data_IF_302079133349
#
_entry.id   IF_302079133349
#
_cell.length_a   1.000
_cell.length_b   1.000
_cell.length_c   1.000
_cell.angle_alpha   90.00
_cell.angle_beta   90.00
_cell.angle_gamma   90.00
#
_symmetry.space_group_name_H-M   'P 1'
#
loop_
_entity.id
_entity.type
_entity.pdbx_description
1 polymer ?
#
# COMPACT_ATOMS: atom_id res chain seq x y z
N UNK A 1 -29.01 -21.25 -15.37
CA UNK A 1 -28.36 -19.62 -15.41
C UNK A 1 -28.11 -19.35 -13.54
N UNK A 2 -26.89 -18.73 -13.28
CA UNK A 2 -27.05 -18.34 -11.99
C UNK A 2 -27.41 -16.68 -12.11
N UNK A 3 -28.53 -16.35 -11.26
CA UNK A 3 -29.15 -15.08 -11.35
C UNK A 3 -27.36 -14.09 -10.97
N UNK A 4 -27.31 -13.10 -11.29
CA UNK A 4 -26.94 -11.86 -11.59
C UNK A 4 -26.69 -11.82 -9.87
N UNK A 5 -25.29 -10.78 -9.37
CA UNK A 5 -25.15 -11.10 -7.68
C UNK A 5 -26.08 -9.78 -7.81
N UNK A 6 -26.94 -9.47 -6.82
CA UNK A 6 -27.31 -8.16 -6.46
C UNK A 6 -26.70 -6.68 -6.57
N UNK A 7 -26.91 -5.75 -7.32
CA UNK A 7 -26.51 -4.36 -7.41
C UNK A 7 -25.79 -4.28 -6.53
N UNK A 8 -26.73 -4.46 -5.64
CA UNK A 8 -25.87 -3.75 -3.78
C UNK A 8 -24.65 -4.17 -3.07
N UNK A 9 -24.02 -5.53 -3.65
CA UNK A 9 -22.50 -5.98 -3.47
C UNK A 9 -21.72 -5.44 -3.97
N UNK A 10 -21.33 -4.79 -5.29
CA UNK A 10 -20.47 -3.94 -5.89
C UNK A 10 -21.07 -2.48 -5.44
N UNK A 11 -21.63 -1.98 -4.99
CA UNK A 11 -21.41 -0.84 -4.37
C UNK A 11 -20.79 -0.41 -3.08
N UNK A 12 -20.50 -1.49 -2.08
CA UNK A 12 -19.87 -0.86 -1.52
C UNK A 12 -18.09 -1.15 -1.60
N UNK A 13 -17.70 -2.33 -2.42
CA UNK A 13 -16.82 -2.34 -2.55
C UNK A 13 -16.22 -1.10 -3.27
N UNK A 14 -16.90 -0.33 -4.60
CA UNK A 14 -16.73 0.80 -4.77
C UNK A 14 -16.07 1.84 -4.15
N UNK A 15 -17.17 2.15 -2.53
CA UNK A 15 -17.09 2.92 -1.36
C UNK A 15 -15.54 3.00 -0.69
N UNK A 16 -15.23 1.17 -0.59
CA UNK A 16 -13.88 1.24 0.10
C UNK A 16 -13.17 1.63 -0.82
N UNK A 17 -13.06 0.94 -2.07
CA UNK A 17 -11.99 1.78 -2.76
C UNK A 17 -11.66 3.49 -3.07
N UNK A 18 -12.71 3.91 -3.20
CA UNK A 18 -13.03 5.45 -3.09
C UNK A 18 -12.27 5.89 -1.48
N UNK A 19 -12.26 5.50 -0.79
CA UNK A 19 -12.37 5.75 0.75
C UNK A 19 -10.46 5.73 1.10
N UNK A 20 -10.46 4.21 0.36
CA UNK A 20 -8.74 3.55 0.22
C UNK A 20 -8.40 4.92 -0.58
N UNK A 21 -7.97 5.62 -1.71
CA UNK A 21 -7.80 6.31 -2.75
C UNK A 21 -7.59 7.94 -2.12
N UNK A 22 -9.37 7.86 -1.45
CA UNK A 22 -9.53 9.08 -0.57
C UNK A 22 -8.30 9.55 0.29
N UNK A 23 -8.07 8.73 0.73
CA UNK A 23 -7.12 9.17 2.12
C UNK A 23 -5.60 8.95 1.62
N UNK A 24 -5.15 8.23 0.21
CA UNK A 24 -3.56 8.40 -0.30
C UNK A 24 -3.66 9.52 -0.99
N UNK A 25 -4.66 10.10 -1.35
CA UNK A 25 -4.74 11.49 -2.26
C UNK A 25 -4.72 12.61 -1.14
N UNK A 26 -5.32 12.48 0.14
CA UNK A 26 -5.35 13.69 1.37
C UNK A 26 -3.64 12.96 1.72
N UNK A 27 -3.01 12.09 2.14
CA UNK A 27 -1.73 12.34 2.37
C UNK A 27 -0.56 12.56 1.11
N UNK A 28 -0.97 12.48 -0.36
CA UNK A 28 -0.08 12.91 -1.00
C UNK A 28 -0.21 14.64 -1.16
N UNK A 29 -1.13 15.05 -0.83
CA UNK A 29 -1.67 16.63 -1.11
C UNK A 29 -0.66 17.11 -0.01
N UNK A 30 -0.56 16.59 1.52
CA UNK A 30 0.22 17.17 2.30
C UNK A 30 1.90 17.00 1.89
N UNK A 31 2.28 16.06 1.51
CA UNK A 31 3.54 15.96 1.54
C UNK A 31 4.51 16.44 0.17
N UNK A 32 2.97 16.04 -0.79
CA UNK A 32 4.37 16.41 -2.40
C UNK A 32 3.10 17.70 -3.10
N UNK A 33 1.84 17.80 -3.12
CA UNK A 33 1.53 18.77 -4.19
C UNK A 33 1.02 19.91 -3.20
N UNK A 34 1.17 20.10 -2.07
CA UNK A 34 1.31 21.86 -1.28
C UNK A 34 2.59 22.23 -1.21
N UNK A 35 3.42 21.26 -0.81
CA UNK A 35 5.14 22.05 -1.24
C UNK A 35 5.66 22.21 -2.36
N UNK A 36 5.19 21.26 -3.23
CA UNK A 36 5.26 21.86 -5.02
C UNK A 36 4.68 23.25 -5.06
N UNK A 37 3.29 23.49 -5.13
CA UNK A 37 2.52 24.54 -5.55
C UNK A 37 3.46 25.84 -4.94
N UNK A 38 3.89 25.34 -3.47
CA UNK A 38 4.05 26.47 -2.52
C UNK A 38 6.05 26.84 -2.88
N UNK A 39 6.39 25.95 -3.42
CA UNK A 39 7.93 26.17 -4.28
C UNK A 39 8.71 25.56 -3.11
N UNK A 40 8.26 24.57 -2.19
CA UNK A 40 9.02 24.42 -0.67
C UNK A 40 9.39 23.23 -1.08
N UNK A 41 8.91 22.14 -2.22
CA UNK A 41 9.32 21.33 -2.06
C UNK A 41 10.89 20.52 -1.95
N UNK A 42 11.07 19.92 -0.80
CA UNK A 42 12.66 19.21 -0.93
C UNK A 42 12.92 18.94 -2.26
N UNK A 43 14.56 19.11 -2.89
CA UNK A 43 15.20 18.52 -3.60
C UNK A 43 14.75 17.26 -3.66
N UNK A 44 14.68 16.28 -4.43
CA UNK A 44 13.77 14.51 -4.30
C UNK A 44 14.48 14.43 -6.41
N UNK A 45 15.26 13.04 -5.91
CA UNK A 45 15.52 12.31 -7.15
C UNK A 45 14.31 11.87 -8.59
N UNK A 46 14.43 11.73 -9.42
CA UNK A 46 13.76 11.46 -10.34
C UNK A 46 12.54 10.11 -9.91
N UNK A 47 13.56 9.11 -9.29
CA UNK A 47 13.14 7.76 -8.61
C UNK A 47 12.11 8.10 -7.75
N UNK A 48 12.34 8.58 -6.39
CA UNK A 48 11.12 9.42 -5.56
C UNK A 48 9.57 9.91 -6.01
N UNK A 49 10.05 10.73 -7.80
CA UNK A 49 9.18 11.44 -8.14
C UNK A 49 8.17 9.94 -9.48
N UNK A 50 9.00 9.27 -9.90
CA UNK A 50 8.30 7.91 -10.61
C UNK A 50 7.77 6.78 -9.43
N UNK A 51 7.89 7.05 -8.01
CA UNK A 51 7.43 6.10 -7.21
C UNK A 51 6.58 6.99 -6.53
N UNK A 52 6.24 8.11 -6.37
CA UNK A 52 5.20 8.56 -6.32
C UNK A 52 4.32 8.49 -7.11
N UNK A 53 4.27 9.07 -8.00
CA UNK A 53 3.20 9.22 -9.27
C UNK A 53 2.78 7.37 -9.93
N UNK A 54 3.32 6.55 -9.46
CA UNK A 54 3.27 5.21 -9.62
C UNK A 54 1.80 4.92 -8.96
N UNK A 55 2.60 5.28 -7.56
CA UNK A 55 1.24 4.98 -6.64
C UNK A 55 0.23 5.67 -6.69
N UNK A 56 0.07 7.01 -6.94
CA UNK A 56 -1.03 8.09 -7.26
C UNK A 56 -1.72 7.16 -8.28
N UNK A 57 -0.92 6.95 -9.58
CA UNK A 57 -1.97 5.92 -10.77
C UNK A 57 -2.73 4.90 -10.23
N UNK A 58 -2.09 4.19 -9.69
CA UNK A 58 -2.54 2.99 -8.60
C UNK A 58 -3.83 3.19 -7.99
N UNK A 59 -3.93 4.13 -7.13
CA UNK A 59 -4.94 4.49 -6.41
C UNK A 59 -5.68 5.59 -7.19
N UNK A 60 -5.58 5.96 -8.54
CA UNK A 60 -6.57 6.64 -9.12
C UNK A 60 -7.45 5.34 -9.74
N UNK A 61 -6.62 4.51 -9.77
CA UNK A 61 -7.04 3.06 -11.21
C UNK A 61 -7.78 2.30 -10.15
N UNK A 62 -7.62 2.19 -9.13
CA UNK A 62 -8.66 1.11 -7.91
C UNK A 62 -9.60 1.52 -7.92
N UNK A 63 -10.66 3.08 -7.61
CA UNK A 63 -11.97 3.11 -7.98
C UNK A 63 -12.42 2.78 -9.31
N UNK A 64 -11.51 3.10 -10.24
CA UNK A 64 -11.81 3.22 -11.58
C UNK A 64 -12.09 1.93 -11.85
N UNK A 65 -11.29 1.20 -11.45
CA UNK A 65 -11.65 -0.60 -11.91
C UNK A 65 -12.73 -0.70 -11.28
N UNK A 66 -13.49 -0.42 -9.92
CA UNK A 66 -14.73 -0.51 -9.34
C UNK A 66 -16.03 0.07 -10.65
N UNK A 67 -15.66 1.15 -10.73
CA UNK A 67 -16.78 1.83 -11.18
C UNK A 67 -16.91 0.95 -12.67
N UNK A 68 -16.03 0.43 -13.62
CA UNK A 68 -16.05 0.30 -14.73
C UNK A 68 -16.72 -1.50 -15.01
N UNK A 69 -16.38 -1.88 -14.01
CA UNK A 69 -17.30 -3.13 -13.79
C UNK A 69 -18.81 -3.03 -13.19
N UNK A 70 -19.15 -1.81 -12.40
CA UNK A 70 -20.25 -1.20 -11.86
C UNK A 70 -21.00 -0.71 -13.72
N UNK A 71 -20.41 -0.53 -14.40
CA UNK A 71 -20.99 0.32 -15.98
C UNK A 71 -20.63 -0.82 -16.75
N UNK A 72 -20.56 -1.50 -16.58
CA UNK A 72 -20.36 -3.14 -17.09
C UNK A 72 -19.34 -2.89 -18.32
N UNK A 73 -18.56 -1.97 -18.08
CA UNK A 73 -17.33 -1.89 -19.29
C UNK A 73 -15.84 -3.07 -18.58
N UNK A 74 -16.07 -4.09 -19.21
CA UNK A 74 -15.26 -5.37 -18.74
C UNK A 74 -14.70 -5.32 -19.59
N UNK A 75 -14.43 -4.74 -21.48
CA UNK A 75 -13.32 -4.49 -22.06
C UNK A 75 -11.93 -3.47 -21.42
N UNK A 76 -12.75 -3.05 -20.67
CA UNK A 76 -11.72 -1.59 -20.26
C UNK A 76 -11.09 -2.02 -18.72
N UNK A 77 -12.09 -2.28 -18.37
CA UNK A 77 -11.71 -3.29 -16.93
C UNK A 77 -10.65 -4.54 -17.15
N UNK A 78 -10.15 -5.08 -18.08
CA UNK A 78 -8.97 -5.94 -18.23
C UNK A 78 -8.47 -5.22 -18.65
N UNK A 79 -8.40 -4.33 -20.05
CA UNK A 79 -7.16 -3.84 -20.58
C UNK A 79 -6.80 -3.01 -19.52
N UNK A 80 -7.02 -1.94 -19.01
CA UNK A 80 -5.87 -1.23 -17.67
C UNK A 80 -5.60 -2.35 -16.34
N UNK A 81 -6.65 -3.33 -16.21
CA UNK A 81 -6.10 -4.35 -15.39
C UNK A 81 -4.68 -5.12 -15.91
N UNK A 82 -4.54 -5.06 -17.24
CA UNK A 82 -3.10 -5.63 -17.89
C UNK A 82 -2.22 -4.66 -17.67
N UNK A 83 -2.91 -3.49 -17.87
CA UNK A 83 -1.71 -2.21 -17.74
C UNK A 83 -0.70 -1.65 -15.97
N UNK A 84 -1.62 -2.18 -15.28
CA UNK A 84 -1.73 -2.29 -13.83
C UNK A 84 -0.77 -3.44 -13.32
N UNK A 85 -0.21 -4.17 -14.34
CA UNK A 85 0.99 -5.26 -13.93
C UNK A 85 2.22 -4.47 -14.38
N UNK A 86 2.37 -3.70 -15.36
CA UNK A 86 3.43 -2.69 -15.46
C UNK A 86 3.51 -1.87 -14.25
N UNK A 87 2.35 -1.22 -13.85
CA UNK A 87 2.53 0.01 -13.10
C UNK A 87 2.73 -0.72 -11.89
N UNK A 88 2.45 -1.82 -11.68
CA UNK A 88 2.76 -2.63 -9.78
C UNK A 88 4.01 -3.21 -10.20
N UNK A 89 4.75 -3.50 -11.15
CA UNK A 89 6.32 -4.07 -11.25
C UNK A 89 7.27 -2.35 -10.87
N UNK A 90 6.72 -1.62 -11.69
CA UNK A 90 7.05 0.10 -10.94
C UNK A 90 7.13 0.31 -9.65
N UNK A 91 5.94 0.40 -8.83
CA UNK A 91 5.79 0.36 -7.76
C UNK A 91 6.66 -0.36 -7.07
N UNK A 92 6.66 -1.34 -7.37
CA UNK A 92 8.01 -2.43 -6.57
C UNK A 92 9.54 -1.72 -6.99
N UNK A 93 9.51 -1.90 -8.00
CA UNK A 93 10.99 -1.48 -8.11
C UNK A 93 11.37 -0.75 -7.56
N UNK A 94 10.89 0.77 -7.95
CA UNK A 94 11.22 1.77 -7.07
C UNK A 94 11.24 2.02 -6.03
N UNK A 95 9.87 1.07 -5.02
CA UNK A 95 10.05 1.44 -3.90
C UNK A 95 11.08 0.43 -3.39
N UNK A 96 11.56 -0.40 -4.04
CA UNK A 96 12.86 -0.96 -3.63
C UNK A 96 14.03 -0.04 -3.34
N UNK A 97 13.95 0.75 -4.07
CA UNK A 97 15.51 1.66 -4.64
C UNK A 97 14.99 2.76 -3.44
N UNK A 98 13.79 2.90 -2.96
CA UNK A 98 13.63 4.44 -2.26
C UNK A 98 13.63 3.48 -0.73
N UNK A 99 13.37 2.81 -0.49
CA UNK A 99 13.58 1.48 0.64
C UNK A 99 14.98 1.42 1.13
N UNK A 100 16.01 0.65 0.14
CA UNK A 100 17.02 0.67 0.57
C UNK A 100 18.42 1.59 0.41
N UNK A 101 18.25 2.54 -0.56
CA UNK A 101 18.38 3.78 -0.30
C UNK A 101 18.34 4.38 1.07
N UNK A 102 16.89 4.97 1.24
CA UNK A 102 16.72 5.22 2.80
C UNK A 102 17.56 4.35 3.89
N UNK A 103 17.40 3.19 4.07
CA UNK A 103 18.07 2.61 4.29
C UNK A 103 19.61 2.55 4.80
N UNK A 104 19.84 2.80 3.66
CA UNK A 104 21.22 2.74 3.34
C UNK A 104 21.93 4.21 4.23
N UNK A 105 21.67 5.07 3.55
CA UNK A 105 21.51 6.93 4.17
C UNK A 105 20.83 6.36 5.65
N UNK A 106 19.91 5.92 6.26
CA UNK A 106 20.16 5.99 8.20
C UNK A 106 20.92 5.09 8.92
N UNK A 107 21.81 4.52 8.35
CA UNK A 107 23.11 3.70 8.98
C UNK A 107 24.46 4.15 9.34
N UNK A 108 24.33 5.88 8.34
CA UNK A 108 25.45 6.55 8.92
C UNK A 108 25.46 7.35 9.68
N UNK A 109 26.22 7.70 10.20
CA UNK A 109 26.32 8.76 11.60
C UNK A 109 25.46 9.32 11.86
N UNK A 110 24.84 10.35 10.76
CA UNK A 110 24.06 11.12 10.55
C UNK A 110 22.39 10.82 10.42
N UNK A 111 22.72 9.37 9.74
CA UNK A 111 21.59 8.74 9.61
C UNK A 111 19.67 9.31 10.48
N UNK A 112 18.74 8.83 9.85
CA UNK A 112 17.49 9.39 9.86
C UNK A 112 17.08 8.27 11.25
N UNK A 113 16.73 8.26 12.27
CA UNK A 113 16.38 7.39 13.49
C UNK A 113 15.23 7.11 13.34
N UNK A 114 13.88 8.02 12.40
CA UNK A 114 12.95 7.52 12.08
C UNK A 114 12.89 6.19 10.62
N UNK A 115 14.12 5.97 9.92
CA UNK A 115 13.91 5.07 9.40
C UNK A 115 14.70 3.66 9.69
N UNK A 116 15.76 4.50 10.76
CA UNK A 116 16.18 2.76 11.64
C UNK A 116 14.96 2.46 12.08
N UNK A 117 14.15 3.31 12.91
CA UNK A 117 13.34 2.19 13.44
C UNK A 117 11.69 1.77 12.73
N UNK A 118 11.67 2.83 11.33
CA UNK A 118 10.19 2.34 10.71
C UNK A 118 11.13 1.31 9.32
N UNK A 119 11.94 1.63 9.20
CA UNK A 119 12.46 0.97 7.56
C UNK A 119 11.59 -0.37 7.09
N UNK A 120 11.77 -1.43 8.39
CA UNK A 120 11.59 -2.53 8.17
C UNK A 120 10.06 -2.71 8.12
N UNK A 121 9.38 -1.87 8.95
CA UNK A 121 8.14 -1.84 8.54
C UNK A 121 7.26 -1.09 7.47
N UNK A 122 8.21 -0.12 6.83
CA UNK A 122 7.66 0.40 5.40
C UNK A 122 8.02 -0.77 5.15
N UNK A 123 9.43 -1.43 5.09
CA UNK A 123 9.12 -2.31 4.00
C UNK A 123 7.98 -3.93 4.04
N UNK A 124 7.40 -4.06 5.40
CA UNK A 124 6.52 -4.63 5.14
C UNK A 124 5.16 -4.69 4.04
N UNK A 125 4.94 -3.09 4.18
CA UNK A 125 3.44 -2.89 3.32
C UNK A 125 4.46 -3.12 1.86
N UNK A 126 5.43 -2.89 1.83
CA UNK A 126 5.94 -3.80 0.51
C UNK A 126 5.47 -4.65 -0.17
N UNK A 127 5.84 -5.72 0.92
CA UNK A 127 5.69 -7.13 0.63
C UNK A 127 4.57 -7.38 0.48
N UNK A 128 3.84 -6.98 1.51
CA UNK A 128 1.99 -7.30 1.87
C UNK A 128 1.51 -6.51 0.13
N UNK A 129 1.52 -5.33 0.11
CA UNK A 129 1.09 -4.91 -1.50
C UNK A 129 1.76 -6.46 -2.61
N UNK A 130 2.35 -6.05 -2.66
CA UNK A 130 3.20 -7.58 -3.74
C UNK A 130 2.18 -8.77 -3.63
N UNK A 131 2.35 -9.13 -2.49
CA UNK A 131 1.95 -10.87 -2.41
C UNK A 131 0.52 -10.83 -2.67
N UNK A 132 -0.06 -9.62 -1.96
CA UNK A 132 -1.73 -9.39 -2.65
C UNK A 132 -2.25 -9.20 -3.86
N UNK A 133 -1.57 -8.03 -4.37
CA UNK A 133 -1.66 -8.19 -5.47
C UNK A 133 -1.38 -9.24 -6.20
N UNK A 134 -0.46 -9.56 -6.22
CA UNK A 134 -0.38 -10.48 -7.14
C UNK A 134 -1.03 -12.07 -7.13
N UNK A 135 -1.61 -12.67 -5.60
CA UNK A 135 -2.72 -13.49 -5.21
C UNK A 135 -3.96 -12.72 -5.90
N UNK A 136 -4.75 -11.46 -5.78
CA UNK A 136 -5.83 -10.81 -6.51
C UNK A 136 -5.74 -11.10 -8.08
N UNK A 137 -4.56 -11.11 -8.91
CA UNK A 137 -4.10 -11.44 -10.20
C UNK A 137 -4.30 -12.87 -10.64
N UNK A 138 -4.05 -13.47 -9.92
CA UNK A 138 -3.75 -15.19 -10.01
C UNK A 138 -5.29 -15.60 -9.15
N UNK A 139 -6.16 -14.93 -8.85
CA UNK A 139 -7.59 -15.02 -8.89
C UNK A 139 -8.19 -14.29 -9.75
N UNK A 140 -8.10 -13.72 -10.81
CA UNK A 140 -8.64 -12.70 -11.52
C UNK A 140 -10.28 -13.57 -12.23
N UNK A 141 -10.36 -15.21 -11.96
CA UNK A 141 -11.17 -15.95 -12.38
C UNK A 141 -12.33 -16.33 -11.66
N UNK A 142 -12.24 -15.70 -10.49
CA UNK A 142 -13.12 -15.68 -9.21
C UNK A 142 -13.15 -14.13 -8.98
N UNK A 143 -14.33 -13.69 -9.09
CA UNK A 143 -14.52 -12.49 -8.86
C UNK A 143 -14.17 -12.01 -7.33
N UNK A 144 -14.72 -13.17 -6.40
CA UNK A 144 -15.09 -12.83 -4.99
C UNK A 144 -13.43 -12.97 -4.70
N UNK A 145 -12.75 -13.69 -4.97
CA UNK A 145 -11.59 -13.77 -4.37
C UNK A 145 -10.65 -12.32 -4.98
N UNK A 146 -10.62 -12.29 -6.12
CA UNK A 146 -10.13 -11.47 -7.48
C UNK A 146 -10.39 -10.07 -6.18
N UNK A 147 -11.63 -9.23 -5.84
CA UNK A 147 -11.72 -8.08 -5.62
C UNK A 147 -11.49 -8.14 -3.08
N UNK A 148 -11.72 -8.97 -3.30
CA UNK A 148 -10.90 -8.98 -1.77
C UNK A 148 -9.48 -8.74 -1.63
N UNK A 149 -8.78 -9.59 -2.42
CA UNK A 149 -6.55 -9.32 -2.44
C UNK A 149 -6.88 -8.21 -3.21
N UNK A 150 -7.63 -7.58 -3.90
CA UNK A 150 -7.34 -6.39 -4.51
C UNK A 150 -7.47 -5.42 -3.39
N UNK A 151 -8.68 -5.40 -2.24
CA UNK A 151 -8.68 -4.42 -1.09
C UNK A 151 -7.14 -4.73 -0.10
N UNK A 152 -7.11 -5.59 -0.06
CA UNK A 152 -5.64 -6.70 1.11
C UNK A 152 -4.43 -5.27 0.59
N UNK A 153 -4.15 -5.71 -1.26
CA UNK A 153 -3.41 -5.38 -1.40
C UNK A 153 -3.37 -3.66 -1.66
N UNK A 154 -4.53 -2.99 -1.50
CA UNK A 154 -4.64 -1.80 -1.76
C UNK A 154 -4.06 -1.33 -0.15
N UNK A 155 -4.48 -2.04 0.96
CA UNK A 155 -4.47 -1.88 2.50
C UNK A 155 -3.67 -2.11 2.88
N UNK A 156 -2.58 -3.02 2.43
CA UNK A 156 -1.17 -3.26 2.52
C UNK A 156 -0.23 -2.37 1.86
N UNK A 157 -0.58 -1.68 0.76
CA UNK A 157 0.16 -0.61 0.02
C UNK A 157 0.37 0.94 0.57
N UNK A 158 -1.07 0.76 1.53
CA UNK A 158 -0.65 2.41 1.89
C UNK A 158 -0.38 2.97 2.97
N UNK A 159 0.28 1.92 3.94
CA UNK A 159 0.63 2.35 5.15
C UNK A 159 1.43 3.62 4.77
N UNK A 160 2.48 4.01 4.06
CA UNK A 160 3.28 5.31 3.74
C UNK A 160 2.00 6.42 3.74
N UNK A 161 1.18 6.12 3.24
CA UNK A 161 -0.07 7.38 3.09
C UNK A 161 -0.66 7.23 4.45
N UNK A 162 -0.89 6.79 5.36
CA UNK A 162 -1.22 6.14 6.62
C UNK A 162 -0.84 7.25 7.54
N UNK A 163 0.79 7.06 7.51
CA UNK A 163 2.01 8.02 8.16
C UNK A 163 1.58 9.32 7.80
N UNK A 164 1.79 9.62 6.97
CA UNK A 164 1.43 11.01 6.00
C UNK A 164 0.66 11.91 6.68
N UNK A 165 -0.75 11.18 6.86
CA UNK A 165 -1.87 11.68 7.41
C UNK A 165 -2.01 12.06 9.04
N UNK A 166 -1.45 10.85 9.31
CA UNK A 166 -1.35 10.70 11.22
C UNK A 166 -0.35 11.38 11.50
N UNK A 167 1.18 12.00 10.92
CA UNK A 167 1.66 13.24 10.70
C UNK A 167 1.04 14.32 11.39
N UNK A 168 -0.27 14.46 10.47
CA UNK A 168 -0.42 16.14 11.37
C UNK A 168 -1.35 15.87 12.43
N UNK A 169 -1.95 14.43 12.69
CA UNK A 169 -2.75 14.23 14.33
C UNK A 169 -1.30 13.88 15.10
N UNK A 170 -0.45 13.78 14.93
CA UNK A 170 0.50 13.04 15.96
C UNK A 170 2.18 13.42 15.95
N UNK A 171 2.19 13.93 15.15
CA UNK A 171 3.42 15.23 14.42
C UNK A 171 4.29 14.38 13.80
N UNK A 172 5.59 14.51 13.53
CA UNK A 172 6.55 13.36 12.77
C UNK A 172 7.42 12.74 14.02
N UNK A 173 6.68 11.33 14.15
CA UNK A 173 6.94 10.94 15.19
C UNK A 173 6.93 9.12 15.26
N UNK A 174 7.71 8.47 15.46
CA UNK A 174 7.61 6.40 15.17
C UNK A 174 6.30 6.44 15.70
N UNK A 175 5.59 7.49 16.77
CA UNK A 175 4.25 6.84 17.23
C UNK A 175 3.04 7.18 15.47
N UNK A 176 3.36 7.94 15.08
CA UNK A 176 3.13 8.66 14.02
C UNK A 176 2.94 7.37 13.01
N UNK A 177 4.12 6.81 12.60
CA UNK A 177 4.62 5.98 12.06
C UNK A 177 3.84 4.49 11.94
N UNK A 178 3.96 4.04 13.36
CA UNK A 178 2.83 2.85 13.77
C UNK A 178 1.80 2.68 13.52
N UNK A 179 0.96 3.91 14.10
CA UNK A 179 -0.27 4.14 13.96
C UNK A 179 -0.30 4.09 12.10
N UNK A 180 0.13 4.99 11.14
CA UNK A 180 -0.16 4.84 9.43
C UNK A 180 -0.12 4.01 9.09
N UNK A 181 1.35 2.90 9.80
CA UNK A 181 1.13 1.39 9.06
C UNK A 181 0.06 0.44 9.65
N UNK A 182 -0.79 0.67 10.65
CA UNK A 182 -1.39 -0.31 11.74
C UNK A 182 -2.72 0.24 10.68
N UNK A 183 -3.31 1.32 10.83
CA UNK A 183 -4.47 1.97 10.80
C UNK A 183 -5.02 1.78 9.15
N UNK A 184 -4.33 1.08 8.09
CA UNK A 184 -4.91 1.04 6.92
C UNK A 184 -5.94 -0.53 7.05
N UNK A 185 -5.41 -1.55 8.18
CA UNK A 185 -6.32 -2.67 8.48
C UNK A 185 -7.56 -2.55 8.64
N UNK A 186 -7.55 -1.44 9.27
CA UNK A 186 -9.49 -0.65 9.19
C UNK A 186 -10.43 -1.17 8.49
N UNK A 187 -9.55 -0.89 6.63
CA UNK A 187 -10.38 -1.39 5.88
C UNK A 187 -10.74 -2.66 5.64
N UNK A 188 -9.62 -3.63 5.81
CA UNK A 188 -9.78 -4.84 5.94
C UNK A 188 -11.38 -5.12 6.80
N UNK A 189 -11.04 -4.76 8.03
CA UNK A 189 -12.21 -5.07 9.13
C UNK A 189 -13.39 -4.54 8.62
N UNK A 190 -13.51 -3.10 8.13
CA UNK A 190 -14.64 -2.15 7.70
C UNK A 190 -15.37 -3.40 6.25
N UNK A 191 -14.25 -4.24 5.54
CA UNK A 191 -14.53 -5.11 4.44
C UNK A 191 -15.63 -6.38 5.42
N UNK A 192 -15.04 -6.87 5.53
CA UNK A 192 -15.39 -7.98 6.75
C UNK A 192 -16.77 -7.87 7.40
N UNK A 193 -17.04 -6.57 8.13
CA UNK A 193 -17.99 -6.33 8.57
C UNK A 193 -19.38 -5.73 7.56
N UNK A 194 -18.93 -5.61 6.12
CA UNK A 194 -19.62 -5.04 5.42
C UNK A 194 -20.38 -6.23 5.01
N UNK A 195 -18.92 -7.26 4.58
CA UNK A 195 -20.06 -8.68 3.97
C UNK A 195 -20.44 -9.68 5.22
N UNK A 196 -20.52 -9.16 6.74
CA UNK A 196 -20.99 -9.36 7.48
C UNK A 196 -21.91 -9.75 8.10
N UNK A 197 -23.07 -7.98 7.54
CA UNK A 197 -23.84 -7.60 7.70
C UNK A 197 -24.76 -7.65 6.66
N UNK A 198 -24.34 -8.25 5.32
CA UNK A 198 -25.17 -8.67 4.33
C UNK A 198 -25.31 -10.27 4.20
N UNK A 199 -24.83 -11.14 5.61
CA UNK A 199 -25.59 -12.38 5.76
C UNK A 199 -24.25 -13.65 5.02
N UNK A 200 -22.90 -12.92 4.64
CA UNK A 200 -22.31 -13.75 4.62
C UNK A 200 -21.14 -14.13 5.05
N UNK A 201 -20.69 -15.39 5.07
CA UNK A 201 -19.47 -16.28 6.34
C UNK A 201 -18.36 -15.59 5.95
N UNK A 202 -17.47 -15.70 6.94
CA UNK A 202 -16.06 -14.95 7.10
C UNK A 202 -15.18 -15.85 6.10
N UNK A 203 -15.02 -14.84 4.91
CA UNK A 203 -14.36 -15.55 3.81
C UNK A 203 -12.50 -15.80 4.07
N UNK A 204 -12.20 -16.87 3.42
CA UNK A 204 -10.77 -17.72 3.70
C UNK A 204 -10.08 -16.29 3.17
N UNK A 205 -10.05 -15.08 2.67
CA UNK A 205 -9.61 -14.45 1.95
C UNK A 205 -8.98 -13.41 3.08
N UNK A 206 -9.96 -13.19 4.04
CA UNK A 206 -9.85 -12.38 5.38
C UNK A 206 -9.76 -12.79 5.99
N UNK A 207 -9.87 -14.13 6.38
CA UNK A 207 -9.39 -15.06 7.65
C UNK A 207 -7.79 -15.55 7.68
N UNK A 208 -7.65 -15.61 6.93
CA UNK A 208 -5.65 -15.38 6.61
C UNK A 208 -4.91 -14.31 6.33
N UNK A 209 -5.53 -13.19 5.35
CA UNK A 209 -4.77 -11.69 5.09
C UNK A 209 -4.98 -11.05 5.69
N UNK A 210 -6.01 -11.00 7.04
CA UNK A 210 -5.99 -9.77 8.03
C UNK A 210 -5.08 -9.97 8.98
N UNK A 211 -4.65 -11.99 9.48
CA UNK A 211 -3.81 -12.11 10.88
C UNK A 211 -2.25 -11.40 9.48
N UNK A 212 -2.05 -12.27 8.75
CA UNK A 212 -1.01 -11.58 7.57
C UNK A 212 -0.61 -10.40 7.70
N UNK A 213 -1.28 -9.55 7.41
CA UNK A 213 -1.21 -8.11 7.22
C UNK A 213 -0.54 -7.63 8.79
N UNK A 214 -1.58 -7.77 9.82
CA UNK A 214 -1.23 -7.14 10.62
C UNK A 214 0.36 -7.92 11.45
N UNK A 215 0.60 -9.33 11.65
CA UNK A 215 1.35 -9.92 12.08
C UNK A 215 2.39 -9.74 10.97
N UNK A 216 2.86 -9.51 9.64
CA UNK A 216 3.85 -8.63 9.33
C UNK A 216 4.26 -7.63 9.73
N UNK A 217 3.35 -6.71 10.20
CA UNK A 217 3.58 -5.32 10.14
C UNK A 217 4.42 -5.71 11.83
N UNK A 218 3.36 -5.65 12.89
CA UNK A 218 3.76 -5.75 14.21
C UNK A 218 5.60 -6.72 14.33
N UNK A 219 5.26 -7.82 13.79
CA UNK A 219 6.93 -8.92 13.80
C UNK A 219 7.92 -7.92 13.55
N UNK A 220 7.68 -6.78 11.97
CA UNK A 220 8.52 -6.10 11.77
C UNK A 220 8.69 -5.04 12.45
N UNK A 221 7.92 -4.15 13.62
CA UNK A 221 8.18 -3.70 14.39
C UNK A 221 9.36 -4.07 15.88
N UNK A 222 8.42 -5.79 15.73
CA UNK A 222 9.09 -6.43 17.11
C UNK A 222 10.90 -6.28 16.99
N UNK A 223 11.01 -6.97 15.13
CA UNK A 223 12.18 -7.30 15.28
C UNK A 223 13.58 -6.33 14.88
N UNK A 224 12.76 -4.78 14.59
CA UNK A 224 13.44 -4.04 14.34
C UNK A 224 14.84 -3.41 15.18
N UNK A 225 14.24 -3.68 16.77
CA UNK A 225 15.63 -3.50 17.79
C UNK A 225 16.56 -4.85 17.93
N UNK A 226 16.21 -5.88 17.33
CA UNK A 226 17.25 -7.26 17.81
C UNK A 226 17.91 -6.84 16.47
N UNK A 227 19.09 -8.04 16.99
CA UNK A 227 20.27 -8.37 15.85
C UNK A 227 19.32 -8.93 14.62
N UNK A 228 18.92 -9.48 14.83
CA UNK A 228 17.52 -10.05 13.30
C UNK A 228 17.80 -8.85 12.31
N UNK A 229 16.46 -7.87 13.34
CA UNK A 229 16.16 -6.55 12.79
C UNK A 229 17.76 -6.21 11.89
N UNK A 230 18.48 -5.64 12.41
CA UNK A 230 19.76 -5.06 12.28
C UNK A 230 20.34 -5.58 11.27
N UNK A 231 20.71 -7.41 10.73
CA UNK A 231 20.75 -7.87 9.47
C UNK A 231 19.97 -7.66 8.63
N UNK A 232 18.83 -7.51 9.02
CA UNK A 232 17.79 -7.13 7.73
C UNK A 232 17.59 -5.56 6.87
N UNK A 233 18.04 -5.07 7.64
CA UNK A 233 18.16 -3.33 7.81
C UNK A 233 19.60 -3.42 6.88
N UNK A 234 20.62 -3.80 7.19
CA UNK A 234 22.08 -3.84 6.34
C UNK A 234 21.74 -4.68 4.66
N UNK A 235 20.81 -5.79 5.19
CA UNK A 235 20.89 -6.52 3.82
C UNK A 235 19.80 -5.47 2.46
N UNK A 236 18.82 -4.59 3.34
CA UNK A 236 18.35 -3.40 2.49
C UNK A 236 19.00 -1.96 2.39
N UNK A 237 19.85 -1.80 2.93
CA UNK A 237 21.18 -1.00 2.94
C UNK A 237 21.83 -1.53 1.73
N UNK A 238 22.19 -2.77 1.46
CA UNK A 238 23.12 -3.20 0.34
C UNK A 238 22.32 -3.17 -0.83
N UNK A 239 21.36 -3.42 -1.25
CA UNK A 239 20.38 -3.34 -1.88
C UNK A 239 20.43 -1.40 -2.80
N UNK A 240 19.88 -0.73 -1.56
CA UNK A 240 20.44 0.51 -2.14
C UNK A 240 21.85 1.42 -2.44
N UNK A 241 22.81 0.65 -1.42
CA UNK A 241 23.75 0.51 -2.44
C UNK A 241 24.24 0.01 -4.03
N UNK A 242 23.86 -0.99 -4.65
CA UNK A 242 23.69 -1.38 -5.52
C UNK A 242 23.35 -0.61 -6.25
N UNK A 243 21.55 0.05 -6.01
CA UNK A 243 20.99 0.91 -6.74
C UNK A 243 20.87 2.36 -6.99
N UNK A 244 22.08 2.64 -6.20
CA UNK A 244 22.05 3.83 -6.27
C UNK A 244 22.17 4.73 -7.22
N UNK A 245 22.86 4.33 -8.36
CA UNK A 245 22.79 5.24 -9.40
C UNK A 245 21.31 5.21 -9.85
N UNK A 246 20.59 4.92 -9.85
CA UNK A 246 18.86 4.44 -10.01
C UNK A 246 18.06 5.75 -8.49
N UNK A 247 18.84 6.41 -7.78
CA UNK A 247 18.42 7.23 -6.99
C UNK A 247 19.19 8.41 -6.94
#
# INVERSE_FOLDING_TARGET
MTAPPPVRSQSSYFWLCLALSATVFYGFSITYFQPMLAGAYPESSTTVHIHGWTFFLFYLLLPLQACLIRARRVAWHRALGTLSLGLAAAMIGTGMVVIGTQMNLSLQPDGSPFWQGMGLAVFSTLILFTLFFTRGILARRDRDRHRRFMLLASAGGMGAAGFRVMTQVLGFSIAAGVVGILIPNLFIVAAILIDRRRGRPFHPVYRTGLPLSVGLEVAAFLITPTPVGRALAEALASVGRALAPLY
#
